data_IF_839502335639
#
_entry.id   IF_839502335639
#
_cell.length_a   1.000
_cell.length_b   1.000
_cell.length_c   1.000
_cell.angle_alpha   90.00
_cell.angle_beta   90.00
_cell.angle_gamma   90.00
#
_symmetry.space_group_name_H-M   'P 1'
#
loop_
_entity.id
_entity.type
_entity.pdbx_description
1 polymer ?
#
# COMPACT_ATOMS: atom_id res chain seq x y z
N UNK A 1 -11.44 7.44 -30.82
CA UNK A 1 -12.34 7.04 -29.53
C UNK A 1 -11.32 6.36 -28.34
N UNK A 2 -10.38 5.91 -28.72
CA UNK A 2 -9.59 5.50 -27.55
C UNK A 2 -9.11 6.24 -27.03
N UNK A 3 -8.18 7.41 -27.11
CA UNK A 3 -7.75 8.42 -26.31
C UNK A 3 -8.25 9.03 -24.92
N UNK A 4 -9.84 9.08 -25.00
CA UNK A 4 -10.11 10.17 -24.01
C UNK A 4 -11.40 8.89 -23.05
N UNK A 5 -11.29 7.18 -23.60
CA UNK A 5 -11.29 6.36 -22.55
C UNK A 5 -10.22 6.30 -21.54
N UNK A 6 -9.06 6.27 -22.08
CA UNK A 6 -7.01 6.33 -21.38
C UNK A 6 -7.18 7.56 -20.78
N UNK A 7 -7.82 8.70 -21.34
CA UNK A 7 -7.72 9.63 -20.13
C UNK A 7 -8.58 9.28 -18.91
N UNK A 8 -10.07 9.27 -19.28
CA UNK A 8 -11.04 9.30 -18.45
C UNK A 8 -10.65 8.14 -17.09
N UNK A 9 -10.02 7.08 -17.35
CA UNK A 9 -9.89 5.96 -16.50
C UNK A 9 -8.64 6.44 -15.78
N UNK A 10 -7.30 7.11 -16.30
CA UNK A 10 -6.35 7.67 -15.41
C UNK A 10 -6.82 8.27 -14.81
N UNK A 11 -8.00 9.33 -14.89
CA UNK A 11 -8.65 10.58 -14.16
C UNK A 11 -9.34 9.60 -13.07
N UNK A 12 -9.70 8.51 -13.24
CA UNK A 12 -10.50 7.83 -12.44
C UNK A 12 -9.56 7.23 -11.24
N UNK A 13 -8.88 6.36 -11.96
CA UNK A 13 -7.59 5.75 -11.13
C UNK A 13 -7.40 7.12 -10.27
N UNK A 14 -6.89 7.97 -10.23
CA UNK A 14 -6.19 9.17 -9.69
C UNK A 14 -7.02 9.73 -8.10
N UNK A 15 -8.57 9.79 -8.86
CA UNK A 15 -9.41 9.82 -7.64
C UNK A 15 -9.74 8.52 -6.64
N UNK A 16 -8.74 7.45 -6.39
CA UNK A 16 -9.32 6.56 -5.71
C UNK A 16 -7.94 6.33 -4.59
N UNK A 17 -8.18 7.31 -3.92
CA UNK A 17 -7.16 7.73 -2.80
C UNK A 17 -5.64 7.83 -2.90
N UNK A 18 -4.83 8.95 -3.65
CA UNK A 18 -3.84 8.72 -4.19
C UNK A 18 -2.77 8.44 -3.22
N UNK A 19 -2.35 8.68 -1.82
CA UNK A 19 -1.88 8.49 -0.76
C UNK A 19 -1.82 7.08 0.33
N UNK A 20 -2.61 5.95 -0.62
CA UNK A 20 -2.49 4.86 -0.53
C UNK A 20 -1.88 3.98 -1.65
N UNK A 21 -1.96 4.28 -2.47
CA UNK A 21 -2.05 3.35 -4.13
C UNK A 21 -0.37 2.81 -4.13
N UNK A 22 -0.27 1.53 -4.50
CA UNK A 22 0.79 0.83 -4.55
C UNK A 22 1.70 1.04 -5.78
N UNK A 23 2.80 0.79 -5.97
CA UNK A 23 3.65 1.30 -7.07
C UNK A 23 3.06 0.88 -8.62
N UNK A 24 2.93 -0.24 -8.23
CA UNK A 24 2.50 -0.73 -9.61
C UNK A 24 1.34 -0.66 -10.35
N UNK A 25 0.07 -0.49 -9.73
CA UNK A 25 -1.03 0.79 -10.67
C UNK A 25 -0.66 1.54 -11.18
N UNK A 26 0.78 2.47 -11.27
CA UNK A 26 1.07 3.72 -11.98
C UNK A 26 1.99 2.80 -13.24
N UNK A 27 2.57 1.53 -12.81
CA UNK A 27 2.92 0.87 -13.62
C UNK A 27 2.77 0.00 -14.65
N UNK A 28 1.08 -0.71 -14.26
CA UNK A 28 0.12 -1.75 -15.16
C UNK A 28 -0.20 -1.15 -16.02
N UNK A 29 -0.07 -1.22 -17.66
CA UNK A 29 -1.11 -0.93 -18.45
C UNK A 29 -2.17 -2.21 -18.07
N UNK A 30 -3.05 -1.87 -18.46
CA UNK A 30 -4.33 -2.84 -18.22
C UNK A 30 -4.66 -4.12 -18.38
N UNK A 31 -3.49 -5.01 -18.93
CA UNK A 31 -3.48 -6.40 -19.04
C UNK A 31 -3.10 -6.93 -18.20
N UNK A 32 -1.95 -6.28 -17.25
CA UNK A 32 -1.63 -7.18 -15.88
C UNK A 32 -2.40 -7.03 -14.46
N UNK A 33 -3.18 -6.12 -14.72
CA UNK A 33 -4.12 -5.95 -13.02
C UNK A 33 -5.05 -6.94 -13.68
N UNK A 34 -5.40 -7.89 -14.59
CA UNK A 34 -6.19 -8.83 -14.27
C UNK A 34 -5.55 -9.99 -13.43
N UNK A 35 -4.70 -9.87 -12.64
CA UNK A 35 -4.11 -11.26 -12.41
C UNK A 35 -4.07 -11.19 -11.14
N UNK A 36 -5.51 -11.44 -9.92
CA UNK A 36 -5.67 -11.69 -8.92
C UNK A 36 -4.65 -11.53 -7.92
N UNK A 37 -3.35 -12.25 -7.64
CA UNK A 37 -2.44 -12.26 -6.89
C UNK A 37 -1.67 -10.74 -7.34
N UNK A 38 -1.71 -10.04 -8.01
CA UNK A 38 -1.44 -8.32 -8.06
C UNK A 38 -2.27 -7.65 -7.68
N UNK A 39 -3.72 -7.78 -8.00
CA UNK A 39 -5.10 -7.19 -7.24
C UNK A 39 -4.58 -7.09 -5.68
N UNK A 40 -4.70 -8.36 -5.08
CA UNK A 40 -4.43 -8.88 -3.67
C UNK A 40 -3.51 -7.60 -3.00
N UNK A 41 -1.90 -8.24 -3.62
CA UNK A 41 -1.13 -6.95 -3.09
C UNK A 41 -0.96 -5.87 -3.00
N UNK A 42 -1.79 -5.10 -4.03
CA UNK A 42 -2.16 -3.75 -4.00
C UNK A 42 -2.86 -3.64 -3.07
N UNK A 43 -3.99 -4.22 -2.31
CA UNK A 43 -4.49 -3.89 -0.67
C UNK A 43 -3.71 -4.51 0.20
N UNK A 44 -2.27 -5.09 -0.15
CA UNK A 44 -1.54 -5.59 1.03
C UNK A 44 -0.56 -3.87 1.42
N UNK A 45 -0.22 -3.53 0.23
CA UNK A 45 0.46 -1.81 0.57
C UNK A 45 -0.89 -0.96 1.03
N UNK A 46 -1.58 -0.72 0.15
CA UNK A 46 -2.63 -0.16 1.14
C UNK A 46 -3.34 -0.43 2.45
N UNK A 47 -3.29 -1.46 3.30
CA UNK A 47 -3.01 -1.67 4.00
C UNK A 47 -2.12 -1.21 4.73
N UNK A 48 -0.65 -0.99 4.84
CA UNK A 48 0.46 -0.64 5.46
C UNK A 48 0.36 0.69 5.42
N UNK A 49 0.07 1.35 4.43
CA UNK A 49 -0.53 3.18 4.63
C UNK A 49 -1.86 3.25 5.30
N UNK A 50 -2.61 2.50 5.74
CA UNK A 50 -3.78 2.70 6.41
C UNK A 50 -3.28 2.64 8.16
N UNK A 51 -2.32 1.66 7.99
CA UNK A 51 -1.44 1.39 9.87
C UNK A 51 -0.70 2.56 10.02
N UNK A 52 0.18 2.82 8.92
CA UNK A 52 0.52 4.66 8.97
C UNK A 52 -0.31 5.41 9.60
N UNK A 53 -1.20 5.58 8.64
CA UNK A 53 -2.25 6.53 8.93
C UNK A 53 -3.24 6.44 10.96
N UNK A 54 -3.23 5.59 10.98
CA UNK A 54 -3.83 5.25 12.50
C UNK A 54 -2.18 5.53 13.65
N UNK A 55 -1.38 5.20 13.11
CA UNK A 55 -0.23 5.63 13.78
C UNK A 55 -0.12 7.09 14.45
N UNK A 56 -0.29 7.45 12.71
CA UNK A 56 -0.11 9.06 12.98
C UNK A 56 -0.96 10.34 12.68
N UNK A 57 -2.55 9.95 12.68
CA UNK A 57 -3.45 10.21 11.98
C UNK A 57 -3.20 10.96 11.28
N UNK A 58 -2.01 10.83 9.64
CA UNK A 58 -2.05 11.01 8.74
C UNK A 58 -1.44 10.41 7.72
N UNK A 59 -2.18 10.12 6.29
CA UNK A 59 -1.57 9.15 5.37
C UNK A 59 -0.86 9.96 5.14
N UNK A 60 -0.14 8.18 4.42
CA UNK A 60 1.75 8.58 3.83
C UNK A 60 1.72 10.11 3.02
N UNK A 61 2.80 10.56 3.03
CA UNK A 61 3.12 11.70 2.27
C UNK A 61 1.62 12.90 2.56
N UNK A 62 0.97 13.00 2.94
CA UNK A 62 -0.34 13.57 3.71
C UNK A 62 0.53 15.20 3.45
N UNK A 63 1.67 15.79 3.34
CA UNK A 63 1.73 17.31 3.14
C UNK A 63 2.35 17.50 1.68
N UNK A 64 2.00 16.06 0.55
CA UNK A 64 2.13 16.37 -0.22
C UNK A 64 1.15 16.55 -1.66
N UNK A 65 1.01 16.54 -2.27
CA UNK A 65 -0.39 16.78 -3.54
C UNK A 65 -0.46 15.30 -3.46
N UNK A 66 -1.66 14.99 -4.43
CA UNK A 66 -2.14 13.59 -4.35
C UNK A 66 -0.94 13.11 -5.75
N UNK A 67 -0.83 13.81 -6.89
CA UNK A 67 -0.01 13.26 -8.01
C UNK A 67 1.80 13.43 -7.16
N UNK A 68 1.93 14.15 -6.21
CA UNK A 68 3.05 14.35 -5.85
C UNK A 68 3.08 12.53 -4.69
N UNK A 69 2.73 12.32 -4.20
CA UNK A 69 2.11 11.21 -3.25
C UNK A 69 2.47 9.93 -4.32
N UNK A 70 1.65 9.51 -5.00
CA UNK A 70 1.80 8.65 -6.13
C UNK A 70 2.91 8.61 -6.60
N UNK A 71 3.80 9.77 -7.23
CA UNK A 71 5.29 10.10 -7.94
C UNK A 71 6.26 9.12 -6.56
N UNK A 72 5.90 9.71 -5.39
CA UNK A 72 6.46 9.22 -4.61
C UNK A 72 6.97 7.58 -4.00
N UNK A 73 5.15 7.07 -4.07
CA UNK A 73 5.46 5.88 -4.36
C UNK A 73 5.80 4.65 -5.37
N UNK A 74 6.19 5.28 -6.44
CA UNK A 74 7.14 4.80 -7.57
C UNK A 74 8.21 4.83 -7.11
N UNK A 75 8.90 5.64 -6.59
CA UNK A 75 10.63 5.87 -6.11
C UNK A 75 10.68 5.34 -4.96
N UNK A 76 9.71 5.17 -3.85
CA UNK A 76 10.06 5.11 -2.47
C UNK A 76 8.59 4.36 -1.44
N UNK A 77 9.02 4.03 -0.60
CA UNK A 77 8.44 3.12 0.56
C UNK A 77 7.66 4.52 1.50
N UNK A 78 6.69 4.51 1.78
CA UNK A 78 6.78 5.15 3.30
C UNK A 78 7.10 5.36 4.15
N UNK A 79 7.39 6.35 5.00
CA UNK A 79 8.03 6.34 5.97
C UNK A 79 7.81 5.74 7.49
N UNK A 80 7.98 4.35 7.99
CA UNK A 80 7.92 3.59 9.32
C UNK A 80 8.10 4.93 9.99
N UNK A 81 7.21 4.94 11.06
CA UNK A 81 7.76 5.05 12.34
C UNK A 81 8.94 4.64 13.35
N UNK A 82 9.76 5.37 13.58
CA UNK A 82 10.43 4.79 14.59
C UNK A 82 9.94 4.45 15.90
N UNK A 83 9.26 4.85 16.01
CA UNK A 83 8.14 4.53 17.32
C UNK A 83 7.59 3.50 17.59
N UNK A 84 7.01 2.92 16.72
CA UNK A 84 6.51 1.48 16.33
C UNK A 84 7.45 0.28 16.53
N UNK A 85 6.76 -0.50 17.61
CA UNK A 85 7.46 -1.88 17.85
C UNK A 85 8.25 -2.35 16.86
N UNK A 86 9.53 -3.27 16.99
CA UNK A 86 10.33 -4.36 16.22
C UNK A 86 9.49 -5.11 15.53
N UNK A 87 8.39 -5.54 15.54
CA UNK A 87 7.37 -6.69 15.23
C UNK A 87 6.33 -5.76 14.34
N UNK A 88 6.02 -4.21 14.45
CA UNK A 88 5.34 -3.11 13.78
C UNK A 88 5.95 -2.93 12.51
N UNK A 89 7.05 -2.80 12.92
CA UNK A 89 8.26 -2.54 11.69
C UNK A 89 8.38 -3.25 10.94
N UNK A 90 8.60 -4.57 11.12
CA UNK A 90 8.88 -5.68 9.81
C UNK A 90 7.48 -5.90 9.50
N UNK A 91 6.46 -5.87 10.48
CA UNK A 91 4.66 -5.80 9.31
C UNK A 91 5.11 -5.36 8.31
N UNK A 92 5.00 -3.77 8.77
CA UNK A 92 4.99 -2.89 7.39
C UNK A 92 5.89 -2.30 6.23
N UNK A 93 7.60 -3.08 6.68
CA UNK A 93 8.22 -3.44 5.89
C UNK A 93 8.07 -4.64 4.83
N UNK A 94 7.14 -5.92 5.36
CA UNK A 94 6.22 -6.35 3.97
C UNK A 94 5.30 -6.17 3.37
N UNK A 95 4.60 -5.01 4.25
CA UNK A 95 3.55 -4.51 3.18
C UNK A 95 4.22 -3.83 2.44
N UNK A 96 5.34 -3.25 2.53
CA UNK A 96 5.76 -1.99 1.56
C UNK A 96 7.35 -2.27 0.39
N UNK A 97 6.78 -3.90 0.80
CA UNK A 97 7.82 -4.87 -0.36
C UNK A 97 7.69 -3.89 -2.32
N UNK A 98 8.71 -3.69 -2.87
CA UNK A 98 8.45 -3.34 -3.88
C UNK A 98 7.90 -3.80 -4.94
N UNK A 99 8.71 -5.34 -5.24
CA UNK A 99 7.91 -6.65 -6.08
C UNK A 99 6.56 -7.10 -5.26
N UNK A 100 5.53 -6.90 -5.63
CA UNK A 100 4.16 -7.29 -5.57
C UNK A 100 4.00 -8.87 -5.34
N UNK A 101 4.56 -9.94 -6.01
CA UNK A 101 4.47 -10.81 -5.62
C UNK A 101 5.51 -11.42 -4.27
N UNK A 102 6.74 -10.75 -4.04
CA UNK A 102 6.90 -10.28 -2.45
C UNK A 102 6.17 -10.77 -1.20
N UNK A 103 4.91 -9.59 -1.44
CA UNK A 103 4.16 -9.30 -0.24
C UNK A 103 3.64 -10.40 0.15
N UNK A 104 3.18 -10.37 1.56
CA UNK A 104 2.44 -11.63 1.84
C UNK A 104 1.05 -11.25 1.80
N UNK A 105 0.39 -12.77 1.43
CA UNK A 105 -1.19 -12.68 1.87
C UNK A 105 -1.97 -11.92 3.12
N UNK A 106 -3.20 -11.51 2.85
CA UNK A 106 -3.61 -11.10 4.15
C UNK A 106 -4.13 -12.12 5.10
N UNK A 107 -4.31 -13.51 4.75
CA UNK A 107 -4.09 -14.76 5.86
C UNK A 107 -2.66 -14.91 6.36
N UNK A 108 -1.56 -14.53 5.51
CA UNK A 108 -0.06 -14.69 6.33
C UNK A 108 0.18 -13.23 7.45
N UNK A 109 -0.38 -12.40 7.21
CA UNK A 109 -0.16 -10.93 7.87
C UNK A 109 -1.06 -11.23 8.84
N UNK A 110 -2.52 -11.99 9.10
CA UNK A 110 -2.95 -12.34 10.00
C UNK A 110 -2.67 -12.81 11.08
N UNK A 111 -1.39 -14.11 10.54
CA UNK A 111 -0.46 -14.44 11.80
C UNK A 111 0.63 -14.16 12.91
N UNK A 112 1.00 -12.94 11.16
CA UNK A 112 2.14 -12.02 11.72
C UNK A 112 2.22 -11.32 13.42
N UNK A 113 3.25 -11.47 14.05
CA UNK A 113 3.39 -11.36 15.67
C UNK A 113 3.45 -9.77 15.77
N UNK A 114 3.12 -8.90 14.90
CA UNK A 114 2.55 -7.71 15.06
C UNK A 114 0.85 -7.79 15.27
N UNK A 115 0.29 -8.47 14.39
CA UNK A 115 -0.88 -8.68 15.12
C UNK A 115 -1.87 -9.82 15.52
N UNK A 116 -1.19 -10.77 15.79
CA UNK A 116 -0.96 -12.07 16.50
C UNK A 116 -1.24 -11.37 18.43
N UNK A 117 -2.69 -11.34 18.79
CA UNK A 117 -2.77 -11.41 20.55
C UNK A 117 -1.83 -12.38 20.94
N UNK A 118 -0.39 -11.96 21.83
CA UNK A 118 0.08 -12.51 22.87
C UNK A 118 -1.00 -12.58 24.14
N UNK A 119 -2.01 -13.56 24.33
CA UNK A 119 -2.72 -13.27 24.96
C UNK A 119 -2.59 -13.44 26.42
N UNK A 120 -2.30 -12.22 27.26
CA UNK A 120 -1.51 -12.15 28.50
C UNK A 120 -2.64 -13.44 29.29
N UNK A 121 -1.90 -14.04 29.57
CA UNK A 121 -2.14 -15.27 30.30
C UNK A 121 -3.32 -14.62 31.33
N UNK A 122 -4.05 -15.30 32.17
CA UNK A 122 -4.79 -14.41 32.79
C UNK A 122 -4.84 -14.44 34.65
#
# INVERSE_FOLDING_TARGET
MSKILTKKSSELLLNRSPYWMAPELMMVSMKKATNPNIAMAVDIWSLGCTVIEMLTGKPPWSEFSGHQAMFKALHRSPDIPKTLSPEGHDFLEQCFRRNPVERPSAAELLTHAFVEKKTLDP
#
